data_IF_869541153511
#
_entry.id   IF_869541153511
#
_cell.length_a   1.000
_cell.length_b   1.000
_cell.length_c   1.000
_cell.angle_alpha   90.00
_cell.angle_beta   90.00
_cell.angle_gamma   90.00
#
_symmetry.space_group_name_H-M   'P 1'
#
loop_
_entity.id
_entity.type
_entity.pdbx_description
1 polymer ?
#
# COMPACT_ATOMS: atom_id res chain seq x y z
N UNK A 1 -12.95 -10.19 15.32
CA UNK A 1 -11.27 -9.91 15.41
C UNK A 1 -11.84 -10.05 14.06
N UNK A 2 -10.74 -8.87 13.24
CA UNK A 2 -10.95 -8.84 12.02
C UNK A 2 -10.16 -8.27 11.19
N UNK A 3 -9.29 -8.70 10.00
CA UNK A 3 -7.97 -8.54 9.62
C UNK A 3 -8.36 -8.05 7.98
N UNK A 4 -8.38 -7.04 7.56
CA UNK A 4 -8.28 -6.67 6.35
C UNK A 4 -6.60 -6.44 5.52
N UNK A 5 -6.74 -7.15 4.47
CA UNK A 5 -5.66 -6.76 3.56
C UNK A 5 -6.10 -6.12 2.35
N UNK A 6 -5.68 -4.97 1.72
CA UNK A 6 -5.55 -4.06 1.42
C UNK A 6 -4.32 -3.71 0.15
N UNK A 7 -4.55 -3.73 -1.65
CA UNK A 7 -3.83 -4.24 -2.47
C UNK A 7 -4.84 -3.21 -3.49
N UNK A 8 -4.77 -1.31 -3.43
CA UNK A 8 -4.74 -0.56 -4.27
C UNK A 8 -3.97 -0.63 -5.53
N UNK A 9 -4.74 0.34 -6.50
CA UNK A 9 -4.31 0.74 -7.91
C UNK A 9 -2.78 1.73 -7.04
N UNK A 10 -1.89 1.14 -7.35
CA UNK A 10 -0.50 1.73 -6.84
C UNK A 10 -0.33 3.22 -7.22
N UNK A 11 0.22 4.31 -6.60
CA UNK A 11 0.40 5.40 -7.11
C UNK A 11 1.21 6.10 -8.15
N UNK A 12 0.69 6.95 -9.18
CA UNK A 12 1.49 7.41 -10.28
C UNK A 12 1.14 6.34 -11.41
N UNK A 13 0.70 4.93 -11.10
CA UNK A 13 0.76 3.89 -11.66
C UNK A 13 -0.85 3.09 -11.75
N UNK A 14 -2.06 4.23 -11.38
CA UNK A 14 -3.13 4.25 -11.79
C UNK A 14 -3.40 3.17 -13.23
N UNK A 15 -2.69 4.19 -14.17
CA UNK A 15 -3.18 4.00 -15.69
C UNK A 15 -2.88 2.30 -16.02
N UNK A 16 -1.95 1.50 -14.90
CA UNK A 16 -1.67 0.32 -15.37
C UNK A 16 -3.62 -0.88 -15.18
N UNK A 17 -4.31 0.05 -14.38
CA UNK A 17 -5.25 -0.97 -13.84
C UNK A 17 -6.60 -0.21 -14.53
N UNK A 18 -6.11 0.63 -15.61
CA UNK A 18 -7.58 1.20 -16.53
C UNK A 18 -8.82 0.71 -16.56
N UNK A 19 -9.65 0.81 -15.72
CA UNK A 19 -11.46 0.28 -15.89
C UNK A 19 -12.20 1.41 -16.02
N UNK A 20 -13.10 0.74 -16.13
CA UNK A 20 -14.49 2.10 -16.10
C UNK A 20 -14.80 3.04 -15.34
N UNK A 21 -14.18 2.41 -14.04
CA UNK A 21 -13.99 3.08 -12.89
C UNK A 21 -13.22 3.62 -12.17
N UNK A 22 -12.31 4.21 -12.80
CA UNK A 22 -10.88 4.87 -13.00
C UNK A 22 -10.84 5.55 -11.80
N UNK A 23 -11.89 6.46 -12.06
CA UNK A 23 -11.87 7.86 -11.00
C UNK A 23 -11.76 7.05 -9.54
N UNK A 24 -12.33 5.92 -8.81
CA UNK A 24 -11.97 5.28 -7.85
C UNK A 24 -10.71 5.12 -7.13
N UNK A 25 -9.90 5.14 -8.40
CA UNK A 25 -8.12 4.81 -7.84
C UNK A 25 -7.26 6.58 -7.67
N UNK A 26 -7.97 7.09 -7.78
CA UNK A 26 -7.64 8.57 -6.84
C UNK A 26 -7.64 8.97 -5.51
N UNK A 27 -8.85 8.01 -4.83
CA UNK A 27 -9.03 8.70 -3.10
C UNK A 27 -7.72 7.50 -2.11
N UNK A 28 -6.85 7.88 -2.44
CA UNK A 28 -5.90 7.51 -1.23
C UNK A 28 -5.44 7.80 -0.26
N UNK A 29 -6.11 9.30 -0.15
CA UNK A 29 -5.72 10.34 0.82
C UNK A 29 -7.36 10.18 1.82
N UNK A 30 -8.80 9.20 1.26
CA UNK A 30 -9.66 8.99 1.66
C UNK A 30 -9.48 7.62 2.17
N UNK A 31 -8.91 6.53 1.48
CA UNK A 31 -8.50 5.49 2.41
C UNK A 31 -7.75 5.79 3.52
N UNK A 32 -6.20 6.34 3.74
CA UNK A 32 -5.56 7.14 4.59
C UNK A 32 -6.18 7.30 5.83
N UNK A 33 -7.33 8.06 5.80
CA UNK A 33 -8.02 8.46 6.61
C UNK A 33 -9.05 7.28 7.24
N UNK A 34 -9.54 6.72 6.60
CA UNK A 34 -10.61 5.12 6.91
C UNK A 34 -9.40 4.28 7.59
N UNK A 35 -8.62 4.42 7.25
CA UNK A 35 -7.81 3.26 8.22
C UNK A 35 -6.59 3.84 9.12
N UNK A 36 -6.69 4.83 9.60
CA UNK A 36 -6.57 5.94 10.95
C UNK A 36 -7.81 5.46 11.55
N UNK A 37 -8.62 5.29 11.20
CA UNK A 37 -10.45 5.32 12.33
C UNK A 37 -10.82 3.72 12.10
N UNK A 38 -9.89 2.91 11.38
CA UNK A 38 -10.77 1.50 10.88
C UNK A 38 -10.77 0.67 12.74
N UNK A 39 -11.94 -0.25 12.31
CA UNK A 39 -12.12 -1.21 13.38
C UNK A 39 -11.54 -2.53 13.12
N UNK A 40 -10.47 -3.14 13.71
CA UNK A 40 -9.67 -4.01 13.23
C UNK A 40 -8.15 -3.51 12.71
N UNK A 41 -7.22 -5.09 12.20
CA UNK A 41 -6.27 -4.50 12.02
C UNK A 41 -5.91 -4.56 10.68
N UNK A 42 -5.29 -4.13 9.69
CA UNK A 42 -4.78 -4.10 8.30
C UNK A 42 -3.60 -4.11 8.34
N UNK A 43 -3.22 -5.03 6.87
CA UNK A 43 -2.08 -5.07 6.01
C UNK A 43 -2.48 -4.09 4.95
N UNK A 44 -1.44 -3.45 4.17
CA UNK A 44 -1.68 -3.12 3.18
C UNK A 44 -0.39 -2.65 1.88
N UNK A 45 -0.47 -3.67 1.01
CA UNK A 45 0.46 -3.05 -0.03
C UNK A 45 0.60 -2.24 -0.77
N UNK A 46 2.10 -1.09 -1.10
CA UNK A 46 1.87 -0.04 -2.20
C UNK A 46 3.57 0.09 -2.33
N UNK A 47 3.34 0.81 -3.39
CA UNK A 47 4.55 1.43 -4.09
C UNK A 47 5.34 1.98 -3.06
N UNK A 48 6.68 2.37 -3.26
CA UNK A 48 7.77 3.20 -2.28
C UNK A 48 7.62 4.48 -3.25
N UNK A 49 6.61 5.69 -2.70
CA UNK A 49 6.37 6.66 -2.88
C UNK A 49 6.78 7.68 -1.62
N UNK A 50 7.62 8.87 -2.01
CA UNK A 50 7.26 9.93 -0.93
C UNK A 50 5.95 10.05 -0.25
N UNK A 51 4.97 10.47 -1.13
CA UNK A 51 3.82 10.69 -1.14
C UNK A 51 2.90 9.51 -0.01
N UNK A 52 3.31 8.38 -0.07
CA UNK A 52 2.80 7.49 0.22
C UNK A 52 2.89 7.50 1.86
N UNK A 53 4.39 7.80 1.73
CA UNK A 53 5.07 7.49 2.91
C UNK A 53 4.88 8.39 3.65
N UNK A 54 4.46 9.34 3.56
CA UNK A 54 3.86 11.10 4.42
C UNK A 54 2.43 10.54 4.89
N UNK A 55 1.22 9.90 3.36
CA UNK A 55 -0.14 9.82 3.94
C UNK A 55 0.21 8.87 5.66
N UNK A 56 0.36 7.66 5.56
CA UNK A 56 0.58 6.55 6.40
C UNK A 56 1.95 6.93 7.77
N UNK A 57 2.42 7.86 7.56
CA UNK A 57 3.24 8.55 8.75
C UNK A 57 2.15 8.29 9.91
N UNK A 58 3.35 7.78 11.14
CA UNK A 58 2.84 7.15 11.98
C UNK A 58 2.34 5.55 12.26
N UNK A 59 2.00 4.69 11.30
CA UNK A 59 2.24 3.32 10.91
C UNK A 59 3.30 2.75 10.99
N UNK A 60 3.32 1.43 11.25
CA UNK A 60 4.83 0.58 10.66
C UNK A 60 4.84 0.41 9.00
N UNK A 61 5.70 0.46 8.44
CA UNK A 61 5.99 0.33 7.33
C UNK A 61 7.18 -0.09 7.20
N UNK A 62 7.46 -1.72 6.47
CA UNK A 62 8.10 -2.65 6.15
C UNK A 62 8.41 -2.09 4.76
N UNK A 63 9.50 -2.23 4.07
CA UNK A 63 10.17 -2.64 2.98
C UNK A 63 10.27 -3.67 2.53
N UNK A 64 9.70 -4.48 1.25
CA UNK A 64 10.30 -5.49 0.86
C UNK A 64 10.65 -5.23 -0.94
N UNK A 65 11.55 -6.34 -1.35
CA UNK A 65 12.05 -6.49 -2.64
C UNK A 65 11.11 -7.20 -3.32
N UNK A 66 10.41 -5.99 -4.53
CA UNK A 66 9.38 -7.39 -5.13
C UNK A 66 10.12 -7.50 -7.25
N UNK A 67 9.89 -8.45 -7.35
CA UNK A 67 10.50 -8.87 -8.65
C UNK A 67 9.56 -8.88 -9.71
N UNK A 68 9.17 -7.89 -10.34
CA UNK A 68 8.66 -8.16 -11.86
C UNK A 68 9.15 -8.10 -13.25
N UNK A 69 8.17 -9.00 -13.86
CA UNK A 69 8.71 -9.00 -15.31
C UNK A 69 7.93 -8.28 -16.25
N UNK A 70 8.23 -7.08 -16.65
CA UNK A 70 7.55 -6.13 -17.63
C UNK A 70 8.72 -6.12 -19.25
N UNK A 71 7.21 -6.67 -19.94
CA UNK A 71 7.79 -6.34 -21.72
C UNK A 71 9.36 -7.92 -21.61
N UNK A 72 9.17 -8.77 -20.68
CA UNK A 72 10.05 -9.66 -20.95
C UNK A 72 11.72 -9.64 -20.32
N UNK A 73 11.39 -8.67 -19.48
CA UNK A 73 12.57 -8.17 -19.10
C UNK A 73 12.42 -8.16 -17.02
N UNK A 74 13.62 -8.99 -16.33
CA UNK A 74 13.07 -8.53 -14.94
C UNK A 74 13.16 -7.04 -14.18
N UNK A 75 12.71 -6.77 -13.15
CA UNK A 75 12.78 -5.58 -12.70
C UNK A 75 12.70 -5.10 -11.31
N UNK A 76 13.39 -5.40 -10.54
CA UNK A 76 12.99 -4.88 -8.83
C UNK A 76 12.50 -3.79 -8.09
N UNK A 77 11.41 -3.68 -7.64
CA UNK A 77 11.13 -2.64 -7.29
C UNK A 77 11.05 -2.73 -5.60
N UNK A 78 10.83 -1.77 -4.86
CA UNK A 78 10.71 -1.49 -3.73
C UNK A 78 9.34 -1.31 -3.49
N UNK A 79 8.23 -2.44 -2.94
CA UNK A 79 7.19 -2.09 -2.20
C UNK A 79 6.99 -1.58 -0.76
N UNK A 80 5.97 -1.50 -0.02
CA UNK A 80 6.08 -0.66 1.40
C UNK A 80 4.45 -1.44 1.85
N UNK A 81 5.19 -2.81 3.09
CA UNK A 81 3.94 -3.36 3.94
C UNK A 81 3.91 -1.94 4.73
N UNK A 82 2.34 -1.56 5.09
CA UNK A 82 2.16 -0.48 6.03
C UNK A 82 0.79 -1.06 7.13
N UNK A 83 1.16 -1.52 7.88
CA UNK A 83 0.04 -1.62 9.33
C UNK A 83 -0.11 -1.34 10.34
N UNK A 84 -1.69 -1.18 11.05
CA UNK A 84 -1.81 -0.48 12.31
C UNK A 84 -0.76 -1.35 13.51
N UNK A 85 -0.48 -2.48 13.52
CA UNK A 85 -0.04 -2.95 14.59
C UNK A 85 1.43 -2.75 15.02
N UNK A 86 2.14 -2.49 16.12
CA UNK A 86 3.42 -2.54 16.01
C UNK A 86 4.06 -3.93 16.25
N UNK A 87 4.88 -4.14 15.60
CA UNK A 87 5.64 -5.06 15.94
C UNK A 87 6.52 -5.91 16.71
N UNK A 88 5.69 -6.75 17.12
CA UNK A 88 6.38 -7.60 18.11
C UNK A 88 7.39 -8.15 17.96
N UNK A 89 8.53 -7.33 18.15
CA UNK A 89 10.06 -7.75 18.00
C UNK A 89 9.89 -8.60 19.56
N UNK A 90 9.94 -10.01 19.02
CA UNK A 90 10.09 -11.00 20.29
C UNK A 90 11.59 -10.54 20.60
N UNK A 91 12.25 -10.35 21.85
CA UNK A 91 13.72 -10.72 21.95
C UNK A 91 13.76 -12.38 22.38
#
# INVERSE_FOLDING_TARGET
NTFFYLDPPYFTKEHLYDREDAEAFTKHEEMAQLLKTIKGKFLLSYNDDPYIRQLYKGFTIDEVEAQYTVSGSFQTQTELLIRNNKSVISL
#
